data_IF_116828059217
#
_entry.id   IF_116828059217
#
_cell.length_a   1.000
_cell.length_b   1.000
_cell.length_c   1.000
_cell.angle_alpha   90.00
_cell.angle_beta   90.00
_cell.angle_gamma   90.00
#
_symmetry.space_group_name_H-M   'P 1'
#
loop_
_entity.id
_entity.type
_entity.pdbx_description
1 polymer ?
#
# COMPACT_ATOMS: atom_id res chain seq x y z
N UNK A 1 -6.23 -16.93 8.51
CA UNK A 1 -5.18 -15.79 8.47
C UNK A 1 -4.71 -15.40 7.62
N UNK A 2 -5.25 -13.99 6.98
CA UNK A 2 -5.20 -13.87 5.49
C UNK A 2 -3.39 -13.96 5.11
N UNK A 3 -3.08 -14.56 4.12
CA UNK A 3 -1.44 -14.08 3.59
C UNK A 3 -1.60 -13.19 2.82
N UNK A 4 -0.51 -12.61 2.92
CA UNK A 4 -0.04 -11.62 1.86
C UNK A 4 0.18 -11.99 0.27
N UNK A 5 -0.44 -12.08 -0.86
CA UNK A 5 0.21 -12.54 -1.73
C UNK A 5 1.68 -12.32 -2.41
N UNK A 6 1.85 -11.28 -2.49
CA UNK A 6 3.05 -10.48 -3.19
C UNK A 6 3.76 -9.14 -2.54
N UNK A 7 4.08 -8.82 -2.25
CA UNK A 7 6.28 -9.34 -1.71
C UNK A 7 5.25 -10.03 -0.49
N UNK A 8 5.63 -11.68 -0.37
CA UNK A 8 4.78 -12.19 0.89
C UNK A 8 5.64 -11.79 2.17
N UNK A 9 5.43 -11.03 2.68
CA UNK A 9 5.88 -10.07 3.64
C UNK A 9 5.18 -8.97 4.17
N UNK A 10 5.30 -8.66 5.39
CA UNK A 10 4.78 -7.34 6.37
C UNK A 10 5.49 -6.45 5.03
N UNK A 11 4.76 -5.08 5.12
CA UNK A 11 5.42 -4.01 4.36
C UNK A 11 6.61 -3.29 5.75
N UNK A 12 7.12 -2.53 4.60
CA UNK A 12 8.23 -1.94 5.37
C UNK A 12 7.95 -0.26 5.88
N UNK A 13 8.06 0.61 6.59
CA UNK A 13 7.90 1.71 6.66
C UNK A 13 8.46 2.70 5.81
N UNK A 14 9.62 2.10 4.73
CA UNK A 14 10.15 2.88 3.80
C UNK A 14 9.36 2.96 2.81
N UNK A 15 8.46 1.34 2.07
CA UNK A 15 7.96 1.59 1.33
C UNK A 15 6.53 2.80 1.39
N UNK A 16 5.64 2.84 2.48
CA UNK A 16 4.64 4.08 3.00
C UNK A 16 5.34 5.64 2.40
N UNK A 17 7.00 5.52 3.01
CA UNK A 17 6.97 6.61 2.58
C UNK A 17 7.73 6.90 1.24
N UNK A 18 7.54 6.39 0.83
CA UNK A 18 8.00 6.12 -0.83
C UNK A 18 6.71 6.77 -1.59
N UNK A 19 5.98 6.28 -1.23
CA UNK A 19 4.37 6.42 -1.45
C UNK A 19 4.05 7.78 -1.33
N UNK A 20 3.87 8.07 -0.34
CA UNK A 20 3.75 9.52 -0.13
C UNK A 20 4.63 10.49 -0.60
N UNK A 21 5.93 10.21 -1.09
CA UNK A 21 6.83 11.24 -1.84
C UNK A 21 6.42 10.95 -3.11
N UNK A 22 6.28 10.21 -3.52
CA UNK A 22 5.15 9.82 -4.79
C UNK A 22 3.92 10.91 -5.01
N UNK A 23 3.14 10.70 -4.08
CA UNK A 23 1.55 11.50 -4.07
C UNK A 23 2.33 13.07 -4.21
N UNK A 24 3.10 13.85 -3.53
CA UNK A 24 3.85 14.97 -2.98
C UNK A 24 4.62 15.57 -4.45
N UNK A 25 4.72 14.92 -5.54
CA UNK A 25 6.05 15.19 -6.40
C UNK A 25 4.57 15.05 -7.64
N UNK A 26 3.27 14.79 -7.42
CA UNK A 26 2.71 14.23 -8.50
C UNK A 26 1.29 15.20 -8.61
N UNK A 27 0.96 16.48 -9.12
CA UNK A 27 0.58 17.38 -8.69
C UNK A 27 -1.55 17.12 -9.59
N UNK A 28 -1.20 15.81 -9.94
CA UNK A 28 -1.96 15.53 -10.73
C UNK A 28 -2.84 14.24 -9.65
N UNK A 29 -2.58 13.53 -8.93
CA UNK A 29 -2.85 12.80 -8.20
C UNK A 29 -3.82 13.42 -7.24
N UNK A 30 -5.23 13.67 -7.09
CA UNK A 30 -5.47 14.13 -6.32
C UNK A 30 -7.05 13.37 -5.69
N UNK A 31 -7.99 14.05 -4.92
CA UNK A 31 -9.25 12.79 -4.43
C UNK A 31 -9.11 11.23 -4.67
N UNK A 32 -8.33 10.64 -4.26
CA UNK A 32 -8.23 9.46 -4.61
C UNK A 32 -7.42 8.28 -3.63
N UNK A 33 -7.46 6.99 -3.60
CA UNK A 33 -7.29 6.13 -2.67
C UNK A 33 -7.02 4.74 -2.95
N UNK A 34 -5.62 5.11 -2.39
CA UNK A 34 -4.46 4.18 -3.13
C UNK A 34 -3.95 3.12 -1.84
N UNK A 35 -4.68 1.85 -2.10
CA UNK A 35 -3.64 0.44 -1.40
C UNK A 35 -2.49 0.28 -1.02
N UNK A 36 -1.77 0.18 -0.45
CA UNK A 36 -0.55 -0.40 -0.33
C UNK A 36 -0.85 -1.54 0.54
N UNK A 37 -0.96 -2.77 -0.14
CA UNK A 37 -0.98 -3.56 0.93
C UNK A 37 -0.64 -5.24 0.27
N UNK A 38 0.16 -5.10 -0.57
CA UNK A 38 0.38 -6.74 -0.94
C UNK A 38 -0.77 -7.64 -1.74
N UNK A 39 -1.42 -6.77 -2.08
CA UNK A 39 -2.93 -7.36 -2.48
C UNK A 39 -3.74 -8.18 -1.55
N UNK A 40 -3.79 -8.31 -0.02
CA UNK A 40 -4.19 -8.89 0.39
C UNK A 40 -5.68 -8.89 0.22
N UNK A 41 -6.61 -9.59 1.01
CA UNK A 41 -8.05 -8.97 1.59
C UNK A 41 -8.24 -10.56 2.63
N UNK A 42 -8.47 -9.05 3.68
CA UNK A 42 -8.82 -9.69 5.06
C UNK A 42 -10.19 -10.36 5.36
N UNK A 43 -10.07 -11.61 5.54
CA UNK A 43 -11.42 -12.51 5.75
C UNK A 43 -11.62 -12.61 7.31
N UNK A 44 -12.83 -12.84 7.52
CA UNK A 44 -13.22 -12.55 8.69
C UNK A 44 -12.67 -13.74 9.89
N UNK A 45 -12.77 -13.47 11.05
CA UNK A 45 -12.52 -14.87 11.99
C UNK A 45 -13.33 -15.53 12.51
#
# INVERSE_FOLDING_TARGET
>A
GASIPFPARLGRPEEFADTVAFILQNRYLNGETIRLDGAVRLAPK
#
